data_IF_646504092921
#
_entry.id   IF_646504092921
#
_cell.length_a   1.000
_cell.length_b   1.000
_cell.length_c   1.000
_cell.angle_alpha   90.00
_cell.angle_beta   90.00
_cell.angle_gamma   90.00
#
_symmetry.space_group_name_H-M   'P 1'
#
loop_
_entity.id
_entity.type
_entity.pdbx_description
1 polymer ?
#
# COMPACT_ATOMS: atom_id res chain seq x y z
N UNK A 1 30.43 25.66 -27.54
CA UNK A 1 29.86 24.62 -26.88
C UNK A 1 31.30 23.47 -27.45
N UNK A 2 31.90 23.49 -26.06
CA UNK A 2 33.30 22.19 -26.41
C UNK A 2 32.54 20.94 -27.17
N UNK A 3 32.96 20.35 -28.02
CA UNK A 3 32.84 18.83 -28.45
C UNK A 3 32.91 17.37 -27.20
N UNK A 4 33.72 18.39 -26.50
CA UNK A 4 34.03 17.40 -25.58
C UNK A 4 33.22 16.98 -24.54
N UNK A 5 32.76 18.52 -24.35
CA UNK A 5 31.70 18.67 -22.85
C UNK A 5 29.81 17.73 -23.70
N UNK A 6 30.11 17.92 -24.61
CA UNK A 6 28.79 17.40 -25.84
C UNK A 6 29.22 16.08 -25.30
N UNK A 7 29.65 15.27 -25.90
CA UNK A 7 30.33 13.81 -25.55
C UNK A 7 30.41 13.35 -24.46
N UNK A 8 30.61 13.97 -23.44
CA UNK A 8 30.48 13.04 -21.91
C UNK A 8 28.81 13.42 -21.78
N UNK A 9 27.88 14.44 -22.17
CA UNK A 9 27.09 15.00 -21.86
C UNK A 9 26.13 13.69 -22.49
N UNK A 10 26.32 12.95 -23.57
CA UNK A 10 26.38 12.17 -24.88
C UNK A 10 26.18 10.38 -23.76
N UNK A 11 27.68 10.23 -23.53
CA UNK A 11 28.12 9.17 -22.49
C UNK A 11 27.01 8.85 -21.22
N UNK A 12 26.73 10.05 -20.29
CA UNK A 12 26.51 10.12 -19.31
C UNK A 12 25.15 10.06 -19.44
N UNK A 13 24.63 10.56 -20.99
CA UNK A 13 22.58 9.89 -21.16
C UNK A 13 22.80 8.67 -21.65
N UNK A 14 23.39 8.05 -22.09
CA UNK A 14 23.69 6.63 -22.39
C UNK A 14 23.25 6.16 -21.12
N UNK A 15 24.53 6.17 -20.19
CA UNK A 15 24.62 5.24 -19.05
C UNK A 15 23.32 5.74 -18.13
N UNK A 16 22.72 6.80 -17.98
CA UNK A 16 21.23 6.60 -17.70
C UNK A 16 20.44 5.85 -18.10
N UNK A 17 20.39 5.87 -19.16
CA UNK A 17 18.89 5.62 -20.36
C UNK A 17 19.43 3.72 -19.88
N UNK A 18 20.71 3.12 -19.80
CA UNK A 18 20.69 2.01 -19.73
C UNK A 18 20.33 1.51 -18.21
N UNK A 19 20.38 2.48 -17.16
CA UNK A 19 19.43 1.93 -15.77
C UNK A 19 18.13 2.15 -15.83
N UNK A 20 17.66 3.03 -16.40
CA UNK A 20 16.45 2.99 -16.30
C UNK A 20 15.00 2.41 -16.62
N UNK A 21 15.75 2.01 -18.04
CA UNK A 21 15.06 0.38 -18.91
C UNK A 21 15.04 -0.56 -17.95
N UNK A 22 16.03 -1.28 -17.43
CA UNK A 22 15.94 -1.84 -16.61
C UNK A 22 14.67 -1.94 -15.16
N UNK A 23 14.76 -0.99 -14.75
CA UNK A 23 14.30 -0.51 -13.99
C UNK A 23 12.89 -0.28 -14.04
N UNK A 24 12.52 0.23 -15.00
CA UNK A 24 10.67 0.83 -15.83
C UNK A 24 10.49 -0.89 -15.94
N UNK A 25 11.30 -1.98 -16.34
CA UNK A 25 10.72 -3.50 -16.84
C UNK A 25 10.20 -4.18 -15.53
N UNK A 26 11.49 -3.81 -14.56
CA UNK A 26 10.73 -4.39 -13.00
C UNK A 26 9.81 -3.46 -11.95
N UNK A 27 9.36 -2.12 -12.78
CA UNK A 27 8.24 -1.73 -12.48
C UNK A 27 7.03 -2.11 -12.50
N UNK A 28 6.76 -2.61 -13.50
CA UNK A 28 5.91 -3.28 -14.51
C UNK A 28 5.53 -4.36 -13.82
N UNK A 29 6.30 -5.22 -13.11
CA UNK A 29 5.63 -6.73 -12.76
C UNK A 29 5.48 -6.73 -11.28
N UNK A 30 5.40 -6.01 -10.27
CA UNK A 30 5.29 -6.03 -8.90
C UNK A 30 4.33 -4.77 -8.39
N UNK A 31 3.18 -4.29 -9.14
CA UNK A 31 2.08 -4.05 -8.54
C UNK A 31 1.78 -4.92 -9.04
N UNK A 32 1.19 -6.07 -7.91
CA UNK A 32 0.28 -7.01 -8.23
C UNK A 32 -1.41 -6.60 -8.18
N UNK A 33 -1.63 -6.09 -9.07
CA UNK A 33 -2.89 -5.15 -9.31
C UNK A 33 -3.96 -6.17 -9.13
N UNK A 34 -4.01 -7.46 -9.25
CA UNK A 34 -4.65 -8.80 -9.15
C UNK A 34 -4.86 -8.66 -7.79
N UNK A 35 -4.16 -8.95 -6.83
CA UNK A 35 -3.94 -8.56 -5.15
C UNK A 35 -4.53 -7.41 -5.03
N UNK A 36 -4.10 -6.13 -5.42
CA UNK A 36 -5.20 -4.87 -4.99
C UNK A 36 -6.67 -5.12 -5.43
N UNK A 37 -6.98 -5.52 -6.15
CA UNK A 37 -8.51 -5.70 -6.78
C UNK A 37 -8.67 -6.71 -5.91
N UNK A 38 -8.40 -7.86 -5.21
CA UNK A 38 -8.88 -8.92 -4.44
C UNK A 38 -9.36 -8.05 -3.21
N UNK A 39 -7.95 -6.96 -2.36
CA UNK A 39 -8.16 -6.19 -1.36
C UNK A 39 -9.21 -4.79 -1.35
N UNK A 40 -9.17 -4.61 -2.72
CA UNK A 40 -10.99 -3.97 -2.33
C UNK A 40 -11.67 -4.27 -2.46
N UNK A 41 -12.17 -5.77 -3.29
CA UNK A 41 -13.68 -6.66 -3.36
C UNK A 41 -13.35 -6.65 -1.91
N UNK A 42 -12.67 -6.61 -0.75
CA UNK A 42 -12.48 -7.14 0.71
C UNK A 42 -13.09 -6.30 1.39
N UNK A 43 -12.70 -4.78 1.05
CA UNK A 43 -13.14 -3.34 1.85
C UNK A 43 -14.50 -3.41 0.98
N UNK A 44 -14.67 -3.35 0.23
CA UNK A 44 -16.01 -3.48 -0.59
C UNK A 44 -17.17 -3.84 0.63
N UNK A 45 -17.02 -5.49 0.41
CA UNK A 45 -17.63 -6.56 1.61
C UNK A 45 -18.19 -6.28 2.77
N UNK A 46 -16.81 -5.54 3.20
CA UNK A 46 -17.24 -5.13 4.58
C UNK A 46 -17.49 -3.98 4.99
N UNK A 47 -18.05 -3.03 3.97
CA UNK A 47 -18.48 -1.82 4.13
C UNK A 47 -19.92 -2.06 4.01
N UNK A 48 -20.37 -2.94 3.16
CA UNK A 48 -21.98 -3.63 2.76
C UNK A 48 -22.15 -4.14 4.10
N UNK A 49 -21.09 -4.99 4.96
CA UNK A 49 -21.27 -5.95 6.21
C UNK A 49 -21.89 -4.95 7.36
N UNK A 50 -20.69 -3.66 7.51
CA UNK A 50 -21.36 -2.61 8.36
C UNK A 50 -23.00 -1.99 8.27
N UNK A 51 -22.90 -1.38 6.65
CA UNK A 51 -24.17 -0.71 6.60
C UNK A 51 -25.20 -1.57 6.94
N UNK A 52 -25.50 -2.75 6.20
CA UNK A 52 -26.62 -3.66 6.87
C UNK A 52 -26.59 -4.44 8.34
N UNK A 53 -25.41 -4.54 9.12
CA UNK A 53 -25.56 -3.92 10.59
C UNK A 53 -26.08 -3.08 11.25
N UNK A 54 -25.66 -1.63 10.86
CA UNK A 54 -26.07 -0.39 11.00
C UNK A 54 -27.86 -0.20 11.29
N UNK A 55 -27.83 -0.77 9.53
CA UNK A 55 -29.59 -1.23 9.10
C UNK A 55 -30.28 -1.75 10.16
N UNK A 56 -29.65 -3.02 10.39
CA UNK A 56 -30.14 -3.97 10.90
C UNK A 56 -30.32 -3.53 13.00
N UNK A 57 -29.32 -2.90 13.21
CA UNK A 57 -29.17 -2.51 14.60
C UNK A 57 -30.12 -1.54 14.56
N UNK A 58 -30.56 -0.78 13.46
CA UNK A 58 -31.97 0.25 13.20
C UNK A 58 -33.31 -0.42 13.71
N UNK A 59 -33.28 -1.67 13.66
CA UNK A 59 -34.70 -2.36 13.61
C UNK A 59 -34.66 -3.77 14.88
N UNK A 60 -33.29 -3.97 15.02
CA UNK A 60 -33.69 -4.90 15.97
C UNK A 60 -32.68 -4.65 17.59
N UNK A 61 -33.43 -4.37 18.42
CA UNK A 61 -33.28 -4.24 20.10
C UNK A 61 -32.30 -5.31 20.67
N UNK A 62 -31.02 -6.16 20.17
CA UNK A 62 -30.60 -6.88 20.55
C UNK A 62 -29.14 -6.29 20.63
N UNK A 63 -28.66 -5.80 21.87
CA UNK A 63 -27.26 -4.86 21.72
C UNK A 63 -26.10 -6.39 21.66
N UNK A 64 -24.85 -5.98 20.83
CA UNK A 64 -23.96 -7.37 20.74
C UNK A 64 -23.29 -6.72 22.36
N UNK A 65 -22.72 -7.24 23.04
CA UNK A 65 -21.99 -6.96 23.65
C UNK A 65 -21.06 -6.10 24.05
N UNK A 66 -21.03 -4.62 24.57
CA UNK A 66 -20.24 -3.70 24.57
C UNK A 66 -18.76 -4.14 24.32
N UNK A 67 -18.64 -5.07 25.20
CA UNK A 67 -17.41 -5.77 24.97
C UNK A 67 -16.60 -6.93 23.22
N UNK A 68 -18.16 -7.63 23.20
CA UNK A 68 -17.42 -7.79 21.34
C UNK A 68 -16.91 -6.79 20.44
N UNK A 69 -17.60 -5.63 20.88
CA UNK A 69 -17.28 -4.05 20.26
C UNK A 69 -15.95 -4.13 20.57
N UNK A 70 -15.91 -3.56 21.63
CA UNK A 70 -13.65 -3.67 22.10
C UNK A 70 -12.98 -4.34 21.71
N UNK A 71 -13.47 -5.43 21.89
CA UNK A 71 -12.03 -6.70 21.36
C UNK A 71 -12.18 -6.33 19.75
N UNK A 72 -12.90 -6.46 19.09
CA UNK A 72 -12.80 -6.21 17.68
C UNK A 72 -12.15 -4.75 17.34
N UNK A 73 -12.66 -3.95 18.37
CA UNK A 73 -12.35 -2.90 17.92
C UNK A 73 -10.38 -2.77 18.21
N UNK A 74 -9.72 -3.16 19.48
CA UNK A 74 -8.69 -3.76 19.57
C UNK A 74 -7.79 -3.96 18.98
N UNK A 75 -8.55 -5.35 17.89
CA UNK A 75 -7.76 -6.38 17.17
C UNK A 75 -7.59 -5.07 16.16
N UNK A 76 -8.45 -4.29 15.73
CA UNK A 76 -7.88 -3.68 14.72
C UNK A 76 -7.12 -2.34 14.69
N UNK A 77 -6.97 -2.36 15.80
CA UNK A 77 -5.97 -0.90 16.27
C UNK A 77 -4.79 -1.81 16.54
N UNK A 78 -4.77 -2.97 16.84
CA UNK A 78 -3.43 -3.79 16.89
C UNK A 78 -2.65 -3.93 16.12
N UNK A 79 -3.42 -4.26 14.59
CA UNK A 79 -3.43 -4.52 13.49
C UNK A 79 -2.73 -3.41 12.57
N UNK A 80 -2.99 -2.13 13.37
CA UNK A 80 -3.11 -0.92 12.18
C UNK A 80 -1.10 -0.25 13.04
N UNK A 81 -1.47 -0.50 14.13
CA UNK A 81 -0.33 -0.25 14.67
C UNK A 81 1.00 -1.16 14.00
N UNK A 82 0.98 -2.55 13.87
CA UNK A 82 2.11 -3.60 13.25
C UNK A 82 1.95 -2.84 11.63
N UNK A 83 0.84 -2.61 11.25
CA UNK A 83 1.07 -2.26 9.90
C UNK A 83 1.75 -0.99 9.46
N UNK A 84 2.07 0.59 10.89
CA UNK A 84 2.64 1.14 10.48
C UNK A 84 4.40 0.91 10.91
N UNK A 85 4.42 -0.28 11.91
CA UNK A 85 5.68 -0.66 12.56
C UNK A 85 6.57 -1.10 10.82
N UNK A 86 5.68 -1.92 9.77
CA UNK A 86 6.36 -2.51 8.83
C UNK A 86 6.23 -1.02 7.79
N UNK A 87 5.58 -0.48 7.61
CA UNK A 87 5.50 0.62 6.69
C UNK A 87 7.29 1.73 7.07
N UNK A 88 7.18 1.64 8.50
CA UNK A 88 8.48 2.38 8.55
C UNK A 88 9.57 2.32 8.40
N UNK A 89 9.50 0.57 8.62
CA UNK A 89 10.86 0.15 8.42
C UNK A 89 11.31 -0.15 6.88
N UNK A 90 10.14 -0.63 6.30
CA UNK A 90 10.80 -0.33 4.78
C UNK A 90 11.05 0.96 4.67
N UNK A 91 10.26 2.34 4.36
CA UNK A 91 10.66 2.95 4.45
C UNK A 91 11.71 3.58 4.62
N UNK A 92 12.33 3.31 6.07
CA UNK A 92 14.02 3.52 6.36
C UNK A 92 15.02 2.16 5.50
N UNK A 93 14.60 1.53 5.12
CA UNK A 93 15.09 0.54 4.23
C UNK A 93 15.53 1.23 2.93
N UNK A 94 14.43 1.81 2.38
CA UNK A 94 14.49 2.30 1.50
C UNK A 94 14.94 4.16 1.20
N UNK A 95 15.66 4.60 2.37
CA UNK A 95 16.33 5.54 2.52
C UNK A 95 18.10 4.97 3.09
N UNK A 96 18.13 3.86 3.42
CA UNK A 96 19.55 3.42 3.88
C UNK A 96 20.15 2.66 2.13
N UNK A 97 19.21 2.44 1.29
CA UNK A 97 19.46 2.10 0.25
C UNK A 97 19.67 2.75 -0.94
N UNK A 98 19.86 4.23 -1.01
CA UNK A 98 20.40 5.54 -1.82
C UNK A 98 21.65 5.59 -0.96
#
# INVERSE_FOLDING_TARGET
MDIFKLNKAKTSLKGNITRIVPFMDNVSEHVDITKLEVKLKKIDQLQRKIELKELLFGLETTKPTEAEFKEDLYKCETCLDDLEVRVKKLTLLMYHCL
#
